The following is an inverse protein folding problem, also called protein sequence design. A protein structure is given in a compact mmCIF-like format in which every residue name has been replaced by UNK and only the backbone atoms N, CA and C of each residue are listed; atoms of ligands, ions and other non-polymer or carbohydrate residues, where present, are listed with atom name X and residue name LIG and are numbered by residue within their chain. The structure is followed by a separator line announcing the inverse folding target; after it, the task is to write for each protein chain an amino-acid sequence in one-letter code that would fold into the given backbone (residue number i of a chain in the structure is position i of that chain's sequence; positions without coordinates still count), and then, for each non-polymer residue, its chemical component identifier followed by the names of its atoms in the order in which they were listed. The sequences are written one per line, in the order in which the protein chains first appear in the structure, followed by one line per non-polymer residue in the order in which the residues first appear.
data_IF_938235092656
#
_entry.id   IF_938235092656
#
_cell.length_a   1.000
_cell.length_b   1.000
_cell.length_c   1.000
_cell.angle_alpha   90.00
_cell.angle_beta   90.00
_cell.angle_gamma   90.00
#
_symmetry.space_group_name_H-M   'P 1'
#
loop_
_entity.id
_entity.type
_entity.pdbx_description
1 polymer ?
#
# COMPACT_ATOMS: atom_id res chain seq x y z
N UNK A 1 10.53 -14.06 -25.38
CA UNK A 1 11.94 -13.42 -25.63
C UNK A 1 12.74 -14.50 -25.52
N UNK A 2 13.58 -14.95 -26.34
CA UNK A 2 14.39 -16.28 -26.44
C UNK A 2 15.34 -16.21 -25.04
N UNK A 3 16.53 -17.22 -24.64
CA UNK A 3 16.51 -18.35 -24.89
C UNK A 3 17.81 -18.44 -23.66
N UNK A 4 17.61 -20.48 -23.77
CA UNK A 4 19.44 -20.76 -23.36
C UNK A 4 20.09 -20.49 -22.18
N UNK A 5 20.00 -21.10 -20.99
CA UNK A 5 21.12 -21.40 -20.50
C UNK A 5 21.88 -22.49 -20.61
N UNK A 6 23.48 -21.72 -21.52
CA UNK A 6 24.24 -22.42 -21.99
C UNK A 6 25.33 -23.84 -21.04
N UNK A 7 25.00 -24.35 -21.09
CA UNK A 7 25.98 -25.50 -20.44
C UNK A 7 27.46 -25.51 -20.59
N UNK A 8 27.99 -24.91 -19.74
CA UNK A 8 29.75 -25.30 -20.19
C UNK A 8 29.89 -26.28 -18.88
N UNK A 9 30.12 -27.79 -19.75
CA UNK A 9 30.64 -28.41 -19.34
C UNK A 9 32.50 -28.41 -19.21
N UNK A 10 33.40 -28.56 -18.55
CA UNK A 10 34.49 -29.03 -17.99
C UNK A 10 35.02 -30.32 -18.31
N UNK A 11 35.19 -31.13 -19.58
CA UNK A 11 35.48 -32.28 -19.69
C UNK A 11 36.78 -32.93 -18.42
N UNK A 12 36.07 -33.78 -17.93
CA UNK A 12 37.47 -34.47 -17.19
C UNK A 12 38.03 -35.73 -17.88
N UNK A 13 39.52 -35.26 -18.42
CA UNK A 13 40.45 -36.55 -19.38
C UNK A 13 40.88 -37.55 -18.36
N UNK A 14 40.43 -38.88 -18.15
CA UNK A 14 40.45 -39.96 -17.74
C UNK A 14 41.44 -40.46 -18.72
N UNK A 15 42.89 -40.63 -18.61
CA UNK A 15 43.68 -41.66 -19.32
C UNK A 15 44.57 -42.46 -18.74
N UNK A 16 44.48 -43.83 -18.52
CA UNK A 16 44.93 -44.85 -17.61
C UNK A 16 46.43 -45.08 -18.77
N UNK A 17 47.33 -45.53 -18.00
CA UNK A 17 48.24 -45.89 -18.47
C UNK A 17 49.21 -46.31 -17.35
N UNK A 18 49.75 -47.85 -16.63
CA UNK A 18 50.18 -48.67 -17.15
C UNK A 18 51.42 -48.85 -17.14
N UNK A 19 51.66 -49.49 -16.19
CA UNK A 19 53.22 -49.34 -15.87
C UNK A 19 53.81 -50.80 -14.73
N UNK A 20 54.34 -51.77 -15.39
CA UNK A 20 54.63 -52.79 -14.90
C UNK A 20 56.30 -52.41 -14.57
N UNK A 21 56.60 -53.48 -13.46
CA UNK A 21 57.70 -53.96 -12.99
C UNK A 21 59.02 -53.49 -12.21
N UNK A 22 59.56 -54.06 -11.43
CA UNK A 22 60.07 -53.59 -10.74
C UNK A 22 60.46 -54.66 -9.00
N UNK A 23 61.19 -55.63 -9.10
CA UNK A 23 61.14 -56.10 -7.95
C UNK A 23 62.44 -55.62 -6.83
N UNK A 24 61.95 -56.42 -5.34
CA UNK A 24 63.41 -55.95 -4.21
C UNK A 24 62.20 -55.78 -2.72
N UNK A 25 61.97 -57.16 -2.50
CA UNK A 25 63.27 -57.47 -1.70
C UNK A 25 63.93 -57.02 -0.77
N UNK A 26 63.36 -56.56 0.46
CA UNK A 26 63.92 -56.41 1.72
C UNK A 26 62.89 -56.68 2.62
N UNK A 27 63.50 -57.82 3.46
CA UNK A 27 62.92 -57.97 5.12
C UNK A 27 63.66 -57.13 6.06
N UNK A 28 62.18 -56.45 5.92
CA UNK A 28 61.96 -55.64 7.26
C UNK A 28 60.69 -56.16 7.86
N UNK A 29 60.79 -56.61 9.30
CA UNK A 29 59.53 -57.66 10.18
C UNK A 29 58.47 -56.51 9.50
N UNK A 30 57.58 -56.94 8.99
CA UNK A 30 56.47 -56.78 8.86
C UNK A 30 55.47 -56.87 10.29
N UNK A 31 55.02 -55.33 11.03
CA UNK A 31 54.37 -55.55 11.76
C UNK A 31 53.49 -55.76 11.23
N UNK A 32 52.60 -56.79 11.05
CA UNK A 32 51.46 -57.54 10.57
C UNK A 32 50.38 -57.49 11.87
N UNK A 33 49.55 -56.93 11.90
CA UNK A 33 48.42 -57.20 12.80
C UNK A 33 47.48 -58.58 12.95
N UNK A 34 47.49 -58.89 14.55
CA UNK A 34 46.76 -60.06 14.61
C UNK A 34 45.63 -60.39 13.80
N UNK A 35 45.51 -61.44 13.32
CA UNK A 35 44.48 -61.98 12.78
C UNK A 35 42.65 -61.41 12.74
N UNK A 36 42.86 -61.30 13.82
CA UNK A 36 41.15 -61.13 14.76
C UNK A 36 41.50 -59.50 14.36
N UNK A 37 42.15 -58.67 14.62
CA UNK A 37 41.82 -57.37 14.20
C UNK A 37 41.68 -56.89 12.65
N UNK A 38 42.35 -57.82 11.66
CA UNK A 38 42.04 -57.64 9.85
C UNK A 38 40.80 -58.46 9.99
N UNK A 39 40.42 -59.29 10.57
CA UNK A 39 38.93 -59.94 10.30
C UNK A 39 38.14 -59.36 10.68
N UNK A 40 38.05 -58.28 12.17
CA UNK A 40 37.10 -56.88 12.94
C UNK A 40 37.21 -55.82 11.44
N UNK A 41 38.28 -55.83 11.15
CA UNK A 41 38.62 -54.87 10.20
C UNK A 41 37.57 -54.40 9.09
N UNK A 42 38.13 -56.19 8.22
CA UNK A 42 37.24 -56.42 7.34
C UNK A 42 35.52 -56.32 6.95
N UNK A 43 34.92 -57.03 8.16
CA UNK A 43 33.94 -56.87 8.78
C UNK A 43 33.36 -55.20 8.68
N UNK A 44 33.58 -54.47 9.44
CA UNK A 44 33.70 -53.38 9.74
C UNK A 44 33.97 -51.90 8.39
N UNK A 45 34.43 -52.80 7.27
CA UNK A 45 34.73 -51.97 6.07
C UNK A 45 33.62 -52.48 5.47
N UNK A 46 33.29 -54.21 5.31
CA UNK A 46 32.06 -54.03 4.60
C UNK A 46 30.51 -53.47 4.70
N UNK A 47 30.43 -53.71 6.37
CA UNK A 47 29.22 -53.37 7.00
C UNK A 47 28.93 -51.48 6.39
N UNK A 48 30.42 -50.92 6.72
CA UNK A 48 30.12 -49.51 6.14
C UNK A 48 30.09 -49.26 5.12
N UNK A 49 30.38 -49.94 3.69
CA UNK A 49 30.27 -49.93 2.49
C UNK A 49 28.64 -50.10 2.03
N UNK A 50 28.37 -51.26 2.79
CA UNK A 50 26.68 -51.20 2.61
C UNK A 50 26.24 -50.15 3.39
N UNK A 51 26.24 -49.90 4.45
CA UNK A 51 25.23 -48.70 5.31
C UNK A 51 25.76 -47.31 4.24
N UNK A 52 26.91 -47.03 3.85
CA UNK A 52 26.86 -45.67 2.79
C UNK A 52 25.92 -45.76 1.62
N UNK A 53 26.34 -47.10 1.03
CA UNK A 53 25.47 -47.29 -0.38
C UNK A 53 23.91 -47.82 -0.33
N UNK A 54 23.46 -47.91 0.71
CA UNK A 54 21.82 -48.33 0.89
C UNK A 54 20.96 -46.87 1.45
N UNK A 55 22.32 -45.75 2.20
CA UNK A 55 21.17 -44.42 2.69
C UNK A 55 21.04 -43.33 1.90
N UNK A 56 20.38 -42.97 1.28
CA UNK A 56 19.47 -42.21 0.48
C UNK A 56 19.78 -40.62 1.16
N UNK A 57 20.17 -40.04 0.59
CA UNK A 57 19.92 -38.28 1.13
C UNK A 57 18.96 -38.00 1.72
N UNK A 58 19.16 -37.51 3.18
CA UNK A 58 17.47 -36.34 3.75
C UNK A 58 17.42 -35.24 2.87
N UNK A 59 19.16 -34.68 1.77
CA UNK A 59 18.62 -33.55 1.18
C UNK A 59 17.84 -33.59 -0.38
N UNK A 60 17.74 -35.19 -0.60
CA UNK A 60 17.58 -35.24 -1.68
C UNK A 60 15.53 -35.46 -2.22
N UNK A 61 15.05 -35.16 -0.45
CA UNK A 61 13.48 -34.45 -1.21
C UNK A 61 13.48 -33.20 -0.69
N UNK A 62 14.26 -32.66 -0.06
CA UNK A 62 14.27 -31.49 0.21
C UNK A 62 13.68 -30.36 -0.68
N UNK A 63 12.86 -29.35 -0.93
CA UNK A 63 12.85 -28.41 -1.72
C UNK A 63 12.60 -26.79 -1.03
N UNK A 64 13.03 -26.09 -1.61
CA UNK A 64 12.96 -24.56 -1.27
C UNK A 64 12.24 -23.94 -1.11
N UNK A 65 11.65 -23.07 -0.16
CA UNK A 65 10.40 -21.93 -0.04
C UNK A 65 10.39 -21.25 -1.70
N UNK A 66 9.48 -21.70 -2.45
CA UNK A 66 8.60 -20.79 -3.29
C UNK A 66 7.86 -19.86 -3.15
N UNK A 67 8.39 -18.32 -2.85
CA UNK A 67 7.29 -17.08 -3.03
C UNK A 67 6.67 -16.85 -4.07
N UNK A 68 6.26 -17.65 -5.10
CA UNK A 68 5.83 -16.97 -6.31
C UNK A 68 4.23 -16.68 -6.07
N UNK A 69 3.95 -17.71 -5.10
CA UNK A 69 2.43 -17.30 -4.21
C UNK A 69 1.99 -16.29 -3.92
N UNK A 70 3.03 -16.13 -2.51
CA UNK A 70 2.70 -15.03 -1.56
C UNK A 70 3.35 -13.33 -2.15
N UNK A 71 4.14 -13.32 -3.42
CA UNK A 71 4.67 -12.50 -4.11
C UNK A 71 3.41 -12.52 -5.27
N UNK A 72 2.61 -13.24 -5.58
CA UNK A 72 1.58 -13.00 -6.67
C UNK A 72 0.04 -12.23 -5.44
N UNK A 73 0.14 -12.51 -4.55
CA UNK A 73 -1.15 -12.25 -3.61
C UNK A 73 -0.68 -10.55 -2.93
N UNK A 74 0.68 -10.13 -3.26
CA UNK A 74 0.71 -8.89 -2.65
C UNK A 74 0.63 -8.10 -3.93
N UNK A 75 1.33 -8.54 -4.77
CA UNK A 75 0.73 -7.85 -6.05
C UNK A 75 -0.67 -7.66 -6.42
N UNK A 76 -1.17 -8.54 -6.20
CA UNK A 76 -3.00 -8.58 -6.48
C UNK A 76 -3.27 -7.82 -5.53
N UNK A 77 -2.90 -7.24 -4.19
CA UNK A 77 -3.05 -6.52 -3.71
C UNK A 77 -2.57 -4.68 -3.80
N UNK A 78 -1.48 -4.44 -4.21
CA UNK A 78 -1.08 -3.50 -4.99
C UNK A 78 -2.21 -2.61 -6.47
N UNK A 79 -2.71 -4.09 -7.39
CA UNK A 79 -3.09 -3.61 -8.49
C UNK A 79 -5.19 -2.86 -7.55
N UNK A 80 -5.49 -3.73 -6.67
CA UNK A 80 -6.58 -3.54 -5.91
C UNK A 80 -6.20 -2.09 -5.31
N UNK A 81 -5.64 -2.23 -4.73
CA UNK A 81 -5.15 -0.14 -4.58
C UNK A 81 -5.14 0.55 -5.70
N UNK A 82 -4.18 -0.04 -6.38
CA UNK A 82 -4.04 0.93 -7.91
C UNK A 82 -5.74 1.20 -8.80
N UNK A 83 -6.36 0.41 -8.79
CA UNK A 83 -7.86 0.47 -8.98
C UNK A 83 -8.67 1.24 -8.39
N UNK A 84 -8.53 1.29 -6.77
CA UNK A 84 -9.58 2.03 -5.98
C UNK A 84 -8.82 3.65 -6.25
N UNK A 85 -7.47 3.79 -6.45
CA UNK A 85 -6.88 5.41 -6.41
C UNK A 85 -7.16 5.89 -8.16
N UNK A 86 -7.42 4.79 -9.29
CA UNK A 86 -7.78 5.38 -10.65
C UNK A 86 -9.36 5.60 -10.38
N UNK A 87 -10.03 4.77 -10.02
CA UNK A 87 -11.51 5.10 -9.45
C UNK A 87 -11.77 6.24 -8.91
N UNK A 88 -11.00 7.07 -8.37
CA UNK A 88 -11.51 8.27 -7.97
C UNK A 88 -10.93 9.40 -9.06
N UNK A 89 -12.01 9.71 -9.72
CA UNK A 89 -11.70 10.78 -10.97
C UNK A 89 -11.94 11.85 -10.33
N UNK A 90 -10.92 12.37 -10.48
CA UNK A 90 -10.56 13.94 -10.08
C UNK A 90 -11.41 14.79 -10.80
N UNK A 91 -11.51 14.85 -11.86
CA UNK A 91 -12.17 15.61 -13.15
C UNK A 91 -14.12 15.22 -12.99
N UNK A 92 -14.37 13.90 -12.50
CA UNK A 92 -15.59 13.56 -12.75
C UNK A 92 -16.22 14.20 -11.07
N UNK A 93 -15.43 13.46 -10.29
CA UNK A 93 -16.49 13.77 -8.89
C UNK A 93 -16.65 15.12 -8.39
N UNK A 94 -15.56 15.73 -8.87
CA UNK A 94 -15.37 17.07 -8.66
C UNK A 94 -16.42 17.85 -9.22
N UNK A 95 -16.95 17.80 -10.60
CA UNK A 95 -17.96 18.57 -11.18
C UNK A 95 -19.28 18.16 -11.03
N UNK A 96 -19.24 17.01 -10.79
CA UNK A 96 -20.39 16.13 -9.04
C UNK A 96 -20.72 16.93 -8.32
N UNK A 97 -19.69 16.84 -7.38
CA UNK A 97 -19.85 17.88 -6.18
C UNK A 97 -19.97 19.23 -6.16
N UNK A 98 -19.61 19.98 -6.85
CA UNK A 98 -19.75 21.30 -7.10
C UNK A 98 -21.25 21.76 -7.83
N UNK A 99 -21.68 20.78 -8.67
CA UNK A 99 -22.59 20.73 -9.22
C UNK A 99 -23.86 20.42 -8.03
N UNK A 100 -23.62 19.84 -7.12
CA UNK A 100 -24.72 19.00 -6.05
C UNK A 100 -24.38 20.32 -5.11
N UNK A 101 -23.47 20.79 -4.56
CA UNK A 101 -23.08 21.85 -3.57
C UNK A 101 -23.76 23.38 -3.85
N UNK A 102 -23.95 23.34 -5.68
CA UNK A 102 -23.95 24.58 -6.16
C UNK A 102 -26.05 24.52 -6.29
N UNK A 103 -26.55 23.05 -6.75
CA UNK A 103 -27.68 23.11 -6.95
C UNK A 103 -28.33 23.18 -5.31
N UNK A 104 -27.14 22.27 -4.21
CA UNK A 104 -28.04 22.96 -2.90
C UNK A 104 -28.12 24.56 -2.22
N UNK A 105 -27.06 25.15 -2.95
CA UNK A 105 -26.84 26.44 -1.95
C UNK A 105 -27.74 27.69 -2.73
N UNK A 106 -28.24 27.20 -4.14
CA UNK A 106 -29.54 27.80 -5.09
C UNK A 106 -30.23 27.77 -4.64
N UNK A 107 -30.67 26.29 -3.96
CA UNK A 107 -31.76 25.89 -3.62
C UNK A 107 -32.56 25.68 -2.39
N UNK A 108 -31.49 26.06 -1.74
CA UNK A 108 -32.07 26.35 0.06
C UNK A 108 -31.25 27.20 0.70
N UNK A 109 -30.40 27.86 0.23
CA UNK A 109 -29.66 28.86 1.11
C UNK A 109 -30.04 30.20 0.46
N UNK A 110 -30.17 30.24 -0.72
CA UNK A 110 -30.22 31.43 -1.90
C UNK A 110 -30.86 31.26 -2.11
N UNK A 111 -32.46 31.40 -1.80
CA UNK A 111 -33.86 31.41 -2.28
C UNK A 111 -33.84 32.78 -2.95
N UNK A 112 -34.52 33.33 -3.71
CA UNK A 112 -34.98 34.86 -3.60
C UNK A 112 -36.41 35.35 -3.33
N UNK A 113 -36.99 34.03 -2.66
CA UNK A 113 -37.99 34.45 -1.64
C UNK A 113 -37.87 34.75 -0.59
N UNK A 114 -36.69 34.60 -0.12
CA UNK A 114 -36.29 35.23 1.31
C UNK A 114 -35.68 36.37 1.10
N UNK A 115 -35.10 36.82 0.03
CA UNK A 115 -34.70 38.10 -0.16
C UNK A 115 -36.18 39.09 -0.40
N UNK A 116 -37.45 38.79 -1.50
CA UNK A 116 -38.12 39.43 -1.78
C UNK A 116 -38.63 39.59 -0.46
N UNK A 117 -38.90 38.50 0.51
CA UNK A 117 -39.82 38.89 1.60
C UNK A 117 -39.15 39.73 2.97
N UNK A 118 -37.74 40.00 3.00
CA UNK A 118 -37.12 40.78 3.89
C UNK A 118 -36.98 41.93 3.15
N UNK A 119 -37.09 42.55 2.25
CA UNK A 119 -37.12 43.75 1.47
C UNK A 119 -38.91 44.24 1.59
N UNK A 120 -39.59 43.35 1.70
CA UNK A 120 -41.18 43.68 2.23
C UNK A 120 -41.32 43.98 3.07
N UNK A 121 -40.68 42.85 3.95
CA UNK A 121 -41.08 43.07 5.77
C UNK A 121 -39.93 44.75 5.90
N UNK A 122 -38.80 45.53 5.02
CA UNK A 122 -38.26 46.55 5.59
C UNK A 122 -38.96 47.51 4.66
N UNK A 123 -39.77 47.68 3.76
CA UNK A 123 -41.04 48.30 2.71
C UNK A 123 -41.88 48.81 3.64
N UNK A 124 -42.77 47.61 4.32
CA UNK A 124 -43.41 47.83 5.66
C UNK A 124 -43.37 48.43 6.39
N UNK A 125 -42.64 48.41 7.39
CA UNK A 125 -41.73 49.28 8.18
C UNK A 125 -41.49 50.20 7.90
N UNK A 126 -41.19 50.80 6.89
CA UNK A 126 -40.94 52.07 6.26
C UNK A 126 -41.90 52.83 6.23
N UNK A 127 -43.48 51.78 5.68
CA UNK A 127 -44.83 52.58 5.22
C UNK A 127 -45.37 52.52 7.28
N UNK A 128 -44.93 51.71 8.05
CA UNK A 128 -45.53 52.16 9.42
C UNK A 128 -45.09 53.50 9.86
N UNK A 129 -43.77 53.55 9.63
CA UNK A 129 -43.12 55.12 10.39
C UNK A 129 -43.77 56.02 9.55
N UNK A 130 -44.14 55.92 8.04
CA UNK A 130 -44.17 56.98 7.39
C UNK A 130 -45.49 57.64 7.84
N UNK A 131 -46.57 56.31 7.89
CA UNK A 131 -48.13 56.74 8.07
C UNK A 131 -48.43 56.96 9.54
N UNK A 132 -47.34 56.60 10.22
CA UNK A 132 -48.03 56.74 11.94
C UNK A 132 -47.11 58.06 12.70
N UNK A 133 -45.65 58.54 11.75
CA UNK A 133 -44.92 59.46 12.96
C UNK A 133 -44.58 60.27 11.58
N UNK A 134 -44.03 60.50 10.36
CA UNK A 134 -44.07 61.75 9.57
C UNK A 134 -44.81 62.22 8.68
N UNK A 135 -45.75 61.86 8.46
CA UNK A 135 -46.85 62.30 7.28
C UNK A 135 -47.45 62.79 8.82
N UNK A 136 -48.12 62.51 9.53
CA UNK A 136 -48.70 63.20 10.34
C UNK A 136 -48.21 64.36 11.24
N UNK A 137 -47.11 64.54 11.54
CA UNK A 137 -45.97 65.12 11.51
C UNK A 137 -45.86 66.65 10.60
N UNK A 138 -45.69 66.01 9.37
CA UNK A 138 -45.74 66.81 8.37
C UNK A 138 -47.29 67.93 8.01
N UNK A 139 -48.40 67.01 7.95
CA UNK A 139 -49.40 67.52 8.05
C UNK A 139 -49.67 68.79 9.03
N UNK A 140 -49.30 68.36 9.97
CA UNK A 140 -49.82 68.70 11.29
C UNK A 140 -48.66 70.18 11.41
N UNK A 141 -47.73 70.47 11.00
CA UNK A 141 -46.39 71.59 10.19
C UNK A 141 -47.28 72.56 9.41
N UNK A 142 -47.57 71.81 7.97
CA UNK A 142 -48.40 72.59 6.95
C UNK A 142 -49.74 73.20 7.52
N UNK A 143 -50.48 72.64 8.62
CA UNK A 143 -52.15 72.96 8.98
C UNK A 143 -51.23 74.24 9.95
N UNK A 144 -50.20 75.03 10.90
CA UNK A 144 -49.83 75.36 11.38
C UNK A 144 -49.83 76.47 11.04
N UNK A 145 -48.67 76.63 9.43
CA UNK A 145 -49.10 77.55 8.20
C UNK A 145 -50.10 77.87 7.52
N UNK A 146 -51.21 77.31 7.66
CA UNK A 146 -52.07 77.02 6.58
C UNK A 146 -51.64 77.12 5.14
N UNK A 147 -50.58 76.10 4.63
CA UNK A 147 -50.09 75.83 3.45
C UNK A 147 -50.77 74.50 3.00
N UNK A 148 -51.84 74.05 3.42
CA UNK A 148 -52.34 72.98 3.07
C UNK A 148 -53.04 72.36 2.04
N UNK A 149 -53.53 73.85 0.96
CA UNK A 149 -54.04 73.90 0.24
C UNK A 149 -53.32 74.33 -0.86
N UNK A 150 -52.02 74.26 -0.93
CA UNK A 150 -50.92 74.91 -1.79
C UNK A 150 -50.21 73.56 -2.14
N UNK A 151 -49.56 73.75 -3.38
CA UNK A 151 -48.59 72.37 -4.61
C UNK A 151 -47.75 72.47 -3.73
N UNK A 152 -47.19 73.25 -2.44
CA UNK A 152 -46.05 72.75 -1.81
C UNK A 152 -46.27 71.63 -0.85
N UNK A 153 -47.62 71.57 -0.39
CA UNK A 153 -48.21 69.86 0.37
C UNK A 153 -48.12 68.71 -0.86
N UNK A 154 -48.49 68.72 -1.62
CA UNK A 154 -48.27 67.60 -2.38
C UNK A 154 -46.96 67.31 -2.60
N UNK A 155 -46.09 68.17 -3.07
CA UNK A 155 -44.71 67.96 -3.36
C UNK A 155 -44.12 67.32 -2.21
N UNK A 156 -44.35 68.14 -0.70
CA UNK A 156 -43.32 67.18 0.34
C UNK A 156 -44.05 65.88 0.70
N UNK A 157 -45.62 65.49 0.35
CA UNK A 157 -45.79 64.07 0.39
C UNK A 157 -45.16 63.52 -0.52
N UNK A 158 -45.01 64.09 -1.97
CA UNK A 158 -44.24 63.25 -3.23
C UNK A 158 -43.04 63.07 -2.51
N UNK A 159 -42.20 63.58 -2.12
CA UNK A 159 -40.46 63.72 -1.86
C UNK A 159 -40.67 62.66 -0.43
N UNK A 160 -41.79 62.71 0.24
CA UNK A 160 -41.69 61.95 1.36
C UNK A 160 -41.59 60.09 0.79
N UNK A 161 -42.76 59.88 -0.01
CA UNK A 161 -42.92 58.68 -1.01
C UNK A 161 -41.69 58.46 -1.45
N UNK A 162 -41.23 58.88 -2.39
CA UNK A 162 -40.35 59.16 -2.79
C UNK A 162 -39.09 58.82 -2.10
N UNK A 163 -38.78 59.18 -1.09
CA UNK A 163 -37.18 58.92 -0.33
C UNK A 163 -37.45 57.46 0.55
N UNK A 164 -38.67 57.13 0.52
CA UNK A 164 -38.97 55.78 0.86
C UNK A 164 -38.86 54.67 -0.22
N UNK A 165 -39.20 54.96 -1.91
CA UNK A 165 -38.69 53.89 -2.49
C UNK A 165 -37.14 54.08 -2.72
N UNK A 166 -36.82 54.91 -2.60
CA UNK A 166 -34.94 55.02 -2.78
C UNK A 166 -34.56 54.36 -1.94
N UNK A 167 -34.81 54.35 -0.61
CA UNK A 167 -34.25 53.48 0.49
C UNK A 167 -35.03 51.97 0.49
N UNK A 168 -35.98 51.60 0.17
CA UNK A 168 -36.05 50.27 0.09
C UNK A 168 -35.30 49.85 -1.27
N UNK A 169 -35.46 50.62 -1.95
CA UNK A 169 -34.23 50.22 -3.13
C UNK A 169 -33.27 49.75 -3.41
N UNK A 170 -32.38 50.74 -2.52
CA UNK A 170 -31.05 50.59 -1.87
C UNK A 170 -31.03 49.96 -1.01
N UNK A 171 -31.49 49.42 0.08
CA UNK A 171 -31.42 48.30 0.88
C UNK A 171 -31.67 46.81 -0.21
N UNK A 172 -32.18 46.88 -0.88
CA UNK A 172 -33.05 45.72 -1.39
C UNK A 172 -31.69 45.39 -2.39
N UNK A 173 -30.43 46.55 -3.17
CA UNK A 173 -29.13 46.23 -3.72
C UNK A 173 -28.31 45.98 -2.74
N UNK A 174 -28.14 46.57 -1.26
CA UNK A 174 -27.12 46.06 -0.73
C UNK A 174 -27.35 44.57 -0.63
N UNK A 175 -28.61 44.18 -0.25
CA UNK A 175 -28.71 42.78 0.14
C UNK A 175 -28.35 41.93 -0.65
N UNK A 176 -28.49 42.09 -2.22
CA UNK A 176 -28.58 41.47 -3.36
C UNK A 176 -26.68 41.20 -3.70
N UNK A 177 -26.26 42.66 -3.06
CA UNK A 177 -24.78 42.94 -3.48
C UNK A 177 -24.00 41.60 -2.46
N UNK A 178 -24.20 41.76 -1.41
CA UNK A 178 -23.46 41.01 0.00
C UNK A 178 -23.99 39.66 -0.59
N UNK A 179 -25.02 38.99 -0.72
CA UNK A 179 -25.62 37.83 -1.66
C UNK A 179 -24.49 37.48 -2.48
N UNK A 180 -24.33 38.37 -3.40
CA UNK A 180 -23.14 37.78 -4.55
C UNK A 180 -21.70 37.83 -3.41
N UNK A 181 -21.30 38.58 -3.11
CA UNK A 181 -19.92 38.09 -1.92
C UNK A 181 -19.78 37.13 -1.18
N UNK A 182 -21.01 36.55 -0.65
CA UNK A 182 -20.71 35.31 -0.27
C UNK A 182 -21.34 33.94 -0.61
N UNK A 183 -21.99 34.21 -1.90
CA UNK A 183 -21.80 33.53 -3.25
C UNK A 183 -20.72 33.14 -3.48
N UNK A 184 -19.39 33.79 -4.03
CA UNK A 184 -18.42 33.96 -4.73
C UNK A 184 -17.28 33.51 -3.49
N UNK A 185 -17.80 34.24 -2.00
CA UNK A 185 -16.53 33.12 -1.44
C UNK A 185 -16.90 31.78 -0.83
N UNK A 186 -17.94 31.31 -0.97
CA UNK A 186 -18.38 30.07 -1.06
C UNK A 186 -17.83 29.34 -2.69
N UNK A 187 -17.63 29.81 -3.68
CA UNK A 187 -17.22 29.65 -4.73
C UNK A 187 -15.54 28.90 -4.71
N UNK A 188 -15.09 30.09 -3.99
CA UNK A 188 -13.54 30.07 -3.74
C UNK A 188 -12.91 29.41 -2.54
N UNK A 189 -13.49 28.97 -1.81
CA UNK A 189 -13.56 28.22 -0.45
C UNK A 189 -13.80 26.23 -0.81
N UNK A 190 -14.98 26.18 -1.52
CA UNK A 190 -14.86 25.47 -2.23
C UNK A 190 -13.99 25.00 -3.61
N UNK A 191 -13.56 25.54 -4.27
CA UNK A 191 -11.84 25.80 -5.14
C UNK A 191 -11.03 25.38 -4.20
N UNK A 192 -10.87 25.82 -3.38
CA UNK A 192 -9.44 25.71 -2.06
C UNK A 192 -9.74 24.20 -1.78
N UNK A 193 -10.84 23.43 -1.32
CA UNK A 193 -11.14 22.08 -0.99
C UNK A 193 -10.60 21.17 -1.88
N UNK A 194 -10.84 21.49 -3.46
CA UNK A 194 -10.80 20.91 -4.44
C UNK A 194 -9.40 20.91 -5.05
N UNK A 195 -8.31 22.01 -4.50
CA UNK A 195 -6.73 21.54 -4.50
C UNK A 195 -6.46 20.79 -3.68
N UNK A 196 -6.99 20.76 -2.29
CA UNK A 196 -6.41 20.10 -1.39
C UNK A 196 -6.49 18.71 -1.75
N UNK A 197 -7.70 18.22 -2.15
CA UNK A 197 -8.04 16.59 -2.52
C UNK A 197 -7.13 16.25 -3.99
N UNK A 198 -7.19 17.28 -4.68
CA UNK A 198 -5.83 17.09 -5.66
C UNK A 198 -4.32 16.87 -5.37
N UNK A 199 -4.03 17.58 -4.39
CA UNK A 199 -2.98 16.77 -3.26
C UNK A 199 -3.23 15.73 -2.88
N UNK A 200 -4.14 15.77 -2.32
CA UNK A 200 -4.43 14.12 -1.74
C UNK A 200 -4.04 13.04 -2.29
N UNK A 201 -4.64 13.16 -4.01
CA UNK A 201 -4.57 12.01 -5.02
C UNK A 201 -3.35 12.20 -5.53
N UNK A 202 -2.45 13.35 -5.47
CA UNK A 202 -1.38 12.93 -5.74
C UNK A 202 -0.12 12.27 -4.56
N UNK A 203 -0.72 12.43 -3.49
CA UNK A 203 0.17 11.42 -2.44
C UNK A 203 -0.59 10.36 -2.44
N UNK A 204 -1.26 9.88 -2.65
CA UNK A 204 -2.14 8.57 -2.80
C UNK A 204 -1.29 7.66 -4.13
N UNK A 205 -1.24 8.65 -5.08
CA UNK A 205 -0.46 8.07 -6.22
C UNK A 205 1.27 7.72 -5.76
N UNK A 206 1.91 8.68 -4.90
CA UNK A 206 3.43 8.85 -4.47
C UNK A 206 3.21 7.14 -3.81
N UNK A 207 2.52 7.08 -3.07
CA UNK A 207 2.32 5.91 -1.84
C UNK A 207 2.12 4.58 -2.73
N UNK A 208 1.31 4.48 -4.20
CA UNK A 208 0.84 3.45 -5.00
C UNK A 208 2.83 3.06 -5.42
N UNK A 209 2.94 4.14 -5.96
CA UNK A 209 4.55 4.16 -6.41
C UNK A 209 5.62 3.56 -5.79
N UNK A 210 5.74 3.98 -4.08
CA UNK A 210 6.50 3.22 -3.53
C UNK A 210 6.24 1.91 -2.62
N UNK A 211 4.67 1.31 -2.54
CA UNK A 211 4.37 0.14 -2.13
C UNK A 211 4.71 -0.95 -3.47
N UNK A 212 4.58 -0.41 -4.74
CA UNK A 212 5.35 -1.33 -5.75
C UNK A 212 6.46 -1.30 -6.02
N UNK A 213 7.53 -0.70 -5.17
CA UNK A 213 8.73 -0.68 -5.84
C UNK A 213 9.42 -1.59 -4.43
N UNK A 214 8.27 -1.58 -3.21
CA UNK A 214 8.70 -2.24 -2.31
C UNK A 214 8.46 -3.71 -2.71
N UNK A 215 7.53 -4.11 -3.02
CA UNK A 215 7.32 -5.45 -3.43
C UNK A 215 7.71 -6.02 -4.63
N UNK A 216 8.81 -4.82 -5.65
CA UNK A 216 9.61 -5.34 -6.36
C UNK A 216 10.69 -5.72 -5.76
N UNK A 217 11.43 -4.95 -5.02
CA UNK A 217 12.49 -5.68 -4.03
C UNK A 217 11.83 -6.79 -3.47
N UNK A 218 11.32 -6.96 -2.55
CA UNK A 218 11.02 -7.82 -1.86
C UNK A 218 11.08 -9.06 -2.68
N UNK A 219 10.24 -8.90 -4.22
CA UNK A 219 10.41 -10.00 -4.97
C UNK A 219 11.66 -10.84 -5.41
N UNK A 220 12.74 -9.65 -5.56
CA UNK A 220 13.95 -9.89 -5.74
C UNK A 220 14.94 -10.96 -4.75
N UNK A 221 14.67 -10.06 -3.56
CA UNK A 221 15.39 -10.51 -2.80
C UNK A 221 14.89 -12.20 -2.13
N UNK A 222 13.31 -12.20 -1.84
CA UNK A 222 12.93 -13.96 -2.35
C UNK A 222 13.19 -14.79 -3.35
N UNK A 223 13.60 -14.30 -4.50
CA UNK A 223 13.95 -15.19 -5.14
C UNK A 223 15.42 -15.47 -5.56
N UNK A 224 16.17 -14.71 -4.86
CA UNK A 224 17.57 -14.95 -4.27
C UNK A 224 17.71 -16.07 -3.21
N UNK A 225 16.96 -15.84 -2.33
CA UNK A 225 16.69 -16.31 -1.26
C UNK A 225 16.53 -17.92 -1.32
N UNK A 226 15.27 -18.08 -2.28
CA UNK A 226 15.18 -19.67 -2.77
C UNK A 226 16.32 -20.34 -3.39
N UNK A 227 16.91 -19.55 -4.65
CA UNK A 227 17.95 -19.12 -5.47
C UNK A 227 19.40 -20.18 -4.34
N UNK A 228 19.42 -19.14 -3.76
CA UNK A 228 21.03 -19.50 -2.49
C UNK A 228 20.16 -20.80 -1.61
N UNK A 229 19.19 -21.19 -0.96
CA UNK A 229 18.49 -22.16 -0.56
C UNK A 229 18.83 -23.41 -1.56
N UNK A 230 18.40 -23.53 -2.61
CA UNK A 230 18.43 -24.69 -3.44
C UNK A 230 19.72 -24.85 -3.55
N UNK A 231 21.38 -24.23 -3.75
CA UNK A 231 21.76 -24.50 -3.84
C UNK A 231 22.89 -25.03 -2.99
N UNK A 232 22.26 -24.51 -1.52
CA UNK A 232 22.98 -24.68 -0.09
C UNK A 232 22.20 -26.74 0.20
N UNK A 233 21.01 -27.06 -0.49
CA UNK A 233 20.51 -28.27 -0.33
C UNK A 233 21.03 -28.76 -1.62
N UNK A 234 21.62 -28.50 -2.66
CA UNK A 234 22.38 -29.46 -3.61
C UNK A 234 23.61 -29.46 -2.71
N UNK A 235 23.73 -28.33 -2.67
CA UNK A 235 25.90 -28.95 -1.77
C UNK A 235 25.60 -29.94 -0.66
N UNK A 236 24.77 -29.57 -0.21
CA UNK A 236 24.57 -31.02 1.25
C UNK A 236 24.56 -31.73 0.53
N UNK A 237 23.30 -31.97 -0.48
CA UNK A 237 23.11 -33.30 -1.25
C UNK A 237 25.11 -34.16 -1.74
N UNK A 238 25.57 -33.56 -2.70
CA UNK A 238 26.69 -34.16 -3.03
C UNK A 238 27.73 -34.03 -1.92
N UNK A 239 27.46 -33.28 -0.93
CA UNK A 239 28.26 -33.32 0.38
C UNK A 239 27.83 -34.76 1.28
N UNK A 240 27.09 -35.06 1.21
CA UNK A 240 26.41 -36.01 1.78
C UNK A 240 26.79 -37.03 1.80
N UNK A 241 27.31 -37.55 0.56
CA UNK A 241 28.29 -38.58 0.37
C UNK A 241 29.43 -38.78 0.80
N UNK A 242 30.07 -37.89 0.70
CA UNK A 242 31.68 -37.56 1.38
C UNK A 242 31.71 -37.29 2.51
N UNK A 243 30.50 -36.46 3.61
CA UNK A 243 30.52 -36.79 4.91
C UNK A 243 30.45 -38.15 5.42
N UNK A 244 29.66 -38.86 4.86
CA UNK A 244 29.63 -40.62 5.41
C UNK A 244 30.70 -41.00 5.36
N UNK A 245 31.72 -41.25 4.61
CA UNK A 245 32.66 -41.52 3.94
C UNK A 245 33.95 -40.61 5.31
N UNK A 246 33.89 -39.95 5.79
CA UNK A 246 34.73 -39.27 6.24
C UNK A 246 33.94 -39.73 8.12
N UNK A 247 32.62 -39.67 7.96
CA UNK A 247 32.65 -40.30 8.97
C UNK A 247 32.84 -41.55 9.28
N UNK A 248 33.14 -42.36 8.39
CA UNK A 248 33.45 -43.57 8.31
C UNK A 248 34.88 -43.90 8.34
N UNK A 249 35.81 -42.87 7.80
CA UNK A 249 37.29 -42.86 8.06
C UNK A 249 37.92 -42.99 8.95
N UNK A 250 37.37 -41.83 10.23
CA UNK A 250 37.38 -41.46 11.08
C UNK A 250 37.16 -42.98 12.47
N UNK A 251 36.07 -43.55 12.03
CA UNK A 251 35.97 -44.69 12.82
C UNK A 251 37.07 -45.54 12.62
N UNK A 252 37.34 -45.80 11.09
CA UNK A 252 38.42 -46.55 11.23
C UNK A 252 40.27 -45.99 11.51
N UNK A 253 40.54 -45.16 11.52
CA UNK A 253 41.14 -44.28 12.12
C UNK A 253 41.45 -43.94 13.25
N UNK A 254 40.50 -44.79 14.22
CA UNK A 254 40.29 -44.73 15.96
C UNK A 254 41.13 -45.97 16.22
N UNK A 255 41.20 -46.85 15.19
CA UNK A 255 42.17 -48.05 15.65
C UNK A 255 43.26 -47.47 15.97
N UNK A 256 43.90 -46.36 15.04
CA UNK A 256 45.50 -46.64 14.89
C UNK A 256 45.68 -44.60 15.62
N UNK A 257 44.72 -44.29 16.46
CA UNK A 257 45.02 -43.15 17.04
C UNK A 257 44.72 -41.61 16.00
N UNK A 258 43.96 -42.04 15.37
CA UNK A 258 44.02 -40.94 14.60
C UNK A 258 42.91 -40.02 15.08
N UNK A 259 43.07 -38.40 15.03
CA UNK A 259 42.15 -37.61 15.69
C UNK A 259 41.32 -36.91 14.44
N UNK A 260 40.38 -37.15 15.05
CA UNK A 260 38.86 -36.42 13.59
C UNK A 260 38.83 -35.19 13.51
N UNK A 261 39.09 -34.84 11.83
CA UNK A 261 38.48 -33.37 11.51
C UNK A 261 37.23 -33.11 11.86
N UNK A 262 36.67 -32.49 12.69
CA UNK A 262 35.24 -32.23 12.53
C UNK A 262 35.39 -30.56 11.64
N UNK A 263 34.85 -30.78 10.20
CA UNK A 263 33.92 -29.39 9.86
C UNK A 263 32.91 -28.53 10.32
N UNK A 264 33.24 -27.80 10.90
CA UNK A 264 31.85 -26.74 11.62
C UNK A 264 31.16 -26.73 10.52
N UNK A 265 29.74 -27.27 10.97
CA UNK A 265 28.14 -27.22 10.20
C UNK A 265 28.05 -25.57 10.15
N UNK A 266 28.24 -25.05 9.95
CA UNK A 266 27.52 -23.18 9.93
C UNK A 266 26.15 -24.09 9.70
N UNK A 267 25.01 -22.91 11.04
CA UNK A 267 23.93 -23.21 10.66
C UNK A 267 22.74 -22.68 9.84
N UNK A 268 22.14 -23.32 9.67
CA UNK A 268 20.70 -23.07 8.56
C UNK A 268 19.90 -21.82 8.85
N UNK A 269 19.63 -21.05 8.15
CA UNK A 269 18.38 -20.19 7.29
C UNK A 269 17.02 -20.20 7.79
N UNK A 270 17.09 -20.54 9.32
CA UNK A 270 15.39 -20.94 9.46
C UNK A 270 14.51 -19.47 9.98
N UNK A 271 15.52 -18.17 9.62
CA UNK A 271 14.97 -17.10 10.01
C UNK A 271 14.43 -16.64 9.22
N UNK A 272 14.08 -16.68 7.93
CA UNK A 272 13.65 -16.05 6.70
C UNK A 272 11.93 -16.19 6.65
N UNK A 273 11.34 -17.21 7.35
CA UNK A 273 10.08 -17.46 6.75
C UNK A 273 8.85 -16.63 7.69
N UNK A 274 9.38 -16.50 8.57
CA UNK A 274 8.43 -15.22 9.81
C UNK A 274 8.75 -13.91 9.29
N UNK A 275 9.29 -13.74 8.67
CA UNK A 275 9.61 -12.27 8.26
C UNK A 275 8.29 -11.56 7.08
N UNK A 276 8.23 -12.61 5.91
CA UNK A 276 6.93 -12.46 5.33
C UNK A 276 5.45 -12.26 5.27
N UNK A 277 5.23 -13.37 6.46
CA UNK A 277 3.90 -13.45 7.35
C UNK A 277 3.32 -12.34 7.56
N UNK A 278 4.14 -11.43 8.70
CA UNK A 278 3.76 -10.59 9.16
C UNK A 278 3.91 -9.02 8.87
N UNK A 279 4.35 -8.68 7.44
CA UNK A 279 4.33 -8.16 6.73
C UNK A 279 2.83 -7.77 5.84
N UNK A 280 2.59 -8.89 5.77
CA UNK A 280 1.45 -8.78 4.88
C UNK A 280 0.10 -8.81 5.82
N UNK A 281 0.28 -9.37 6.50
CA UNK A 281 -0.98 -8.69 7.60
C UNK A 281 -1.31 -7.46 8.45
N UNK A 282 -0.59 -6.99 8.18
CA UNK A 282 -0.11 -5.50 9.03
C UNK A 282 -0.52 -4.52 7.86
N UNK A 283 -0.46 -4.76 6.71
CA UNK A 283 -0.51 -3.86 5.56
C UNK A 283 -1.85 -4.13 5.64
N UNK A 284 -2.50 -5.13 5.57
CA UNK A 284 -4.10 -5.63 5.56
C UNK A 284 -4.89 -4.60 6.50
N UNK A 285 -4.21 -5.10 7.58
CA UNK A 285 -5.27 -4.55 8.88
C UNK A 285 -5.13 -2.58 9.24
N UNK A 286 -4.13 -2.10 8.64
CA UNK A 286 -3.84 -0.71 9.25
C UNK A 286 -4.37 0.24 8.39
N UNK A 287 -5.17 -0.56 6.78
CA UNK A 287 -5.94 0.66 5.78
C UNK A 287 -7.22 0.25 5.85
N UNK A 288 -7.75 -0.41 6.67
CA UNK A 288 -8.99 -1.34 7.24
C UNK A 288 -10.09 -0.17 8.26
N UNK A 289 -9.19 0.99 8.87
CA UNK A 289 -9.70 1.74 10.00
C UNK A 289 -11.08 3.11 8.98
N UNK A 290 -12.13 2.43 8.59
CA UNK A 290 -12.95 4.15 8.04
C UNK A 290 -13.54 3.29 6.97
N UNK A 291 -14.36 4.02 6.56
CA UNK A 291 -15.61 3.68 5.59
C UNK A 291 -15.64 2.98 4.48
N UNK A 292 -14.31 2.39 3.68
CA UNK A 292 -13.41 1.67 2.96
C UNK A 292 -13.89 0.08 3.26
N UNK A 293 -13.84 0.01 4.74
CA UNK A 293 -14.09 -1.03 5.17
C UNK A 293 -15.45 -2.05 4.97
N UNK A 294 -16.35 -1.20 4.42
CA UNK A 294 -17.76 -2.27 3.76
C UNK A 294 -17.13 -3.11 1.95
N UNK A 295 -15.88 -2.58 1.47
CA UNK A 295 -15.94 -2.89 -0.09
C UNK A 295 -14.59 -3.89 0.30
N UNK A 296 -13.43 -3.62 1.05
CA UNK A 296 -12.75 -4.59 1.32
C UNK A 296 -13.16 -5.87 2.18
N UNK A 297 -14.20 -5.80 3.28
CA UNK A 297 -14.90 -7.26 3.91
C UNK A 297 -15.43 -7.99 2.95
N UNK A 298 -15.76 -7.74 1.70
CA UNK A 298 -16.70 -8.56 1.13
C UNK A 298 -15.68 -9.35 -0.19
N UNK A 299 -14.73 -8.78 -0.48
CA UNK A 299 -13.64 -9.92 -1.18
C UNK A 299 -12.83 -10.96 -0.12
N UNK A 300 -12.33 -10.42 1.18
CA UNK A 300 -11.98 -11.30 1.93
C UNK A 300 -12.55 -12.70 2.15
N UNK A 301 -13.93 -12.40 2.27
CA UNK A 301 -14.79 -13.69 2.91
C UNK A 301 -15.60 -14.58 2.01
N UNK A 302 -15.52 -14.48 0.46
CA UNK A 302 -15.48 -15.11 -0.54
C UNK A 302 -14.46 -16.53 -1.15
N UNK A 303 -13.80 -16.59 -0.59
CA UNK A 303 -12.48 -17.20 -1.07
C UNK A 303 -11.84 -18.42 0.45
N UNK A 304 -12.75 -18.55 1.47
CA UNK A 304 -12.56 -19.05 2.45
C UNK A 304 -13.59 -20.12 2.83
N UNK A 305 -14.69 -19.90 1.99
CA UNK A 305 -15.68 -21.11 1.92
C UNK A 305 -15.82 -21.60 0.68
N UNK A 306 -14.68 -22.65 -0.03
CA UNK A 306 -15.07 -23.55 -1.21
C UNK A 306 -13.47 -24.30 -1.26
#
# INVERSE_FOLDING_TARGET
MYKELEFIGVCFKSSGGGGSSGGGGGGSGKVDYPDYMKTQHETWMSALNTAIGTASSPFAAAIAYDPATDLTAMWTAVCAFNTLVDALSSTGDWQTAISYVKAYIDGSIISSTYIADDISAFGDIMDDEISTKILPRFQAGMRDVNAVMSSAFVIGQSIIEGMRDRDVAKYGTDLKVKLHFQRNDMIIKSTDKVLTDLIARVEFERHVVILTLEAKRLAIVAYKEETDQNLAIDEADAKFGLEKYQYGANMLAAIGGGTAVNEQKQLSTTHSAIGGALAGASIGAQIGGGPGAIAGGLLGLGLALL
#
